data_IF_988942974396
#
_entry.id   IF_988942974396
#
_cell.length_a   1.000
_cell.length_b   1.000
_cell.length_c   1.000
_cell.angle_alpha   90.00
_cell.angle_beta   90.00
_cell.angle_gamma   90.00
#
_symmetry.space_group_name_H-M   'P 1'
#
loop_
_entity.id
_entity.type
_entity.pdbx_description
1 polymer ?
#
# COMPACT_ATOMS: atom_id res chain seq x y z
N UNK A 1 -1.86 -18.00 17.65
CA UNK A 1 -0.81 -16.56 17.15
C UNK A 1 0.05 -16.55 16.26
N UNK A 2 0.92 -18.22 16.52
CA UNK A 2 2.02 -18.54 15.75
C UNK A 2 1.51 -18.15 14.09
N UNK A 3 0.76 -19.10 13.30
CA UNK A 3 -0.03 -18.61 12.21
C UNK A 3 -0.46 -17.82 11.71
N UNK A 4 -1.33 -16.51 12.42
CA UNK A 4 -1.66 -15.57 12.14
C UNK A 4 -0.34 -14.59 11.87
N UNK A 5 1.07 -14.61 12.29
CA UNK A 5 2.12 -13.94 12.36
C UNK A 5 2.47 -14.67 10.81
N UNK A 6 2.46 -15.45 10.66
CA UNK A 6 3.47 -16.18 9.10
C UNK A 6 2.06 -15.57 7.94
N UNK A 7 0.78 -15.13 8.03
CA UNK A 7 0.35 -15.36 7.36
C UNK A 7 -0.29 -13.55 6.95
N UNK A 8 0.39 -13.16 8.03
CA UNK A 8 -0.15 -11.44 7.88
C UNK A 8 -0.13 -10.28 6.55
N UNK A 9 1.13 -11.04 6.14
CA UNK A 9 1.47 -10.19 4.80
C UNK A 9 0.96 -10.14 3.64
N UNK A 10 0.73 -9.42 2.87
CA UNK A 10 -0.15 -9.09 1.87
C UNK A 10 0.00 -10.05 0.76
N UNK A 11 1.15 -10.78 0.96
CA UNK A 11 1.44 -12.16 -0.34
C UNK A 11 1.58 -13.34 0.07
N UNK A 12 0.74 -13.87 1.75
CA UNK A 12 1.04 -14.93 1.84
C UNK A 12 -0.05 -15.81 1.86
N UNK A 13 -0.02 -17.05 2.00
CA UNK A 13 -0.86 -17.91 2.22
C UNK A 13 -1.87 -17.62 3.48
N UNK A 14 -3.08 -17.33 3.09
CA UNK A 14 -4.06 -16.93 4.39
C UNK A 14 -4.92 -17.62 4.84
N UNK A 15 -4.83 -18.63 6.06
CA UNK A 15 -5.38 -19.77 6.59
C UNK A 15 -6.57 -19.47 7.05
N UNK A 16 -8.05 -19.95 6.99
CA UNK A 16 -9.37 -20.22 7.30
C UNK A 16 -9.18 -19.84 8.49
N UNK A 17 -8.81 -18.66 9.31
CA UNK A 17 -8.77 -17.92 10.43
C UNK A 17 -8.81 -16.43 10.52
N UNK A 18 -10.04 -16.38 11.50
CA UNK A 18 -10.60 -14.94 12.01
C UNK A 18 -9.01 -14.07 12.46
N UNK A 19 -8.58 -14.64 13.36
CA UNK A 19 -7.16 -13.59 13.33
C UNK A 19 -6.51 -13.62 12.71
N UNK A 20 -6.09 -14.29 11.75
CA UNK A 20 -5.42 -14.38 10.44
C UNK A 20 -5.37 -13.27 9.60
N UNK A 21 -7.02 -13.34 9.37
CA UNK A 21 -7.90 -12.42 8.34
C UNK A 21 -8.00 -11.41 8.83
N UNK A 22 -8.11 -11.03 10.18
CA UNK A 22 -7.85 -9.35 10.71
C UNK A 22 -6.67 -9.04 10.70
N UNK A 23 -5.30 -9.59 11.23
CA UNK A 23 -4.01 -9.04 10.61
C UNK A 23 -3.30 -8.75 9.38
N UNK A 24 -4.26 -10.35 8.68
CA UNK A 24 -4.39 -9.62 7.48
C UNK A 24 -4.37 -8.47 6.60
N UNK A 25 -5.85 -8.01 6.79
CA UNK A 25 -6.42 -6.79 6.35
C UNK A 25 -5.80 -5.69 6.87
N UNK A 26 -5.27 -5.80 8.38
CA UNK A 26 -4.90 -5.04 8.86
C UNK A 26 -3.20 -4.30 8.30
N UNK A 27 -2.54 -5.15 7.82
CA UNK A 27 -1.29 -4.96 7.42
C UNK A 27 -1.32 -4.83 6.18
N UNK A 28 -2.40 -5.16 5.14
CA UNK A 28 -2.84 -4.89 3.59
C UNK A 28 -2.84 -3.30 4.12
N UNK A 29 -4.09 -2.65 5.03
CA UNK A 29 -4.40 -1.32 5.61
C UNK A 29 -3.54 -0.20 5.70
N UNK A 30 -2.76 -0.75 6.18
CA UNK A 30 -1.34 -0.08 6.26
C UNK A 30 -0.69 0.30 4.74
N UNK A 31 -0.21 -0.23 3.66
CA UNK A 31 0.11 -0.08 2.73
C UNK A 31 -0.89 0.61 2.28
N UNK A 32 -2.43 0.48 2.36
CA UNK A 32 -3.23 1.70 1.62
C UNK A 32 -3.63 3.05 2.02
N UNK A 33 -3.89 3.80 1.17
CA UNK A 33 -4.14 5.82 1.23
C UNK A 33 -2.99 6.37 1.56
N UNK A 34 -3.00 7.26 2.19
CA UNK A 34 -2.09 8.50 2.20
C UNK A 34 -0.31 7.91 3.22
N UNK A 35 -0.97 7.14 4.30
CA UNK A 35 -0.14 6.42 5.22
C UNK A 35 0.87 5.53 4.35
N UNK A 36 0.01 4.12 3.69
CA UNK A 36 1.00 3.37 2.79
C UNK A 36 1.92 3.85 1.26
N UNK A 37 1.20 5.20 0.86
CA UNK A 37 2.46 5.54 -0.36
C UNK A 37 3.45 6.63 0.84
N UNK A 38 3.29 6.93 2.27
CA UNK A 38 4.51 8.10 2.75
C UNK A 38 5.13 7.01 2.99
N UNK A 39 4.85 5.58 3.55
CA UNK A 39 6.04 4.51 3.51
C UNK A 39 7.11 4.25 2.27
N UNK A 40 5.82 3.70 1.22
CA UNK A 40 6.13 3.53 0.39
C UNK A 40 7.87 5.00 -0.52
N UNK A 41 6.95 6.20 -0.28
CA UNK A 41 8.54 7.43 -0.61
C UNK A 41 9.05 7.07 0.46
N UNK A 42 8.93 6.85 1.70
CA UNK A 42 9.70 7.10 2.73
C UNK A 42 10.95 5.87 2.72
N UNK A 43 10.55 5.06 1.92
CA UNK A 43 11.32 3.46 1.96
C UNK A 43 12.06 3.62 0.44
N UNK A 44 12.18 4.90 -0.16
CA UNK A 44 12.71 5.75 -1.90
C UNK A 44 14.55 5.30 -1.52
N UNK A 45 15.11 4.45 -2.27
CA UNK A 45 16.60 3.92 -1.94
C UNK A 45 16.85 3.53 -1.01
N UNK A 46 16.07 2.69 -0.34
CA UNK A 46 16.42 2.19 0.98
C UNK A 46 15.42 0.14 0.50
N UNK A 47 14.71 0.28 -0.36
CA UNK A 47 13.85 -1.03 -0.49
C UNK A 47 13.91 -1.17 -1.75
N UNK A 48 14.07 -2.78 -2.65
CA UNK A 48 13.95 -3.32 -3.71
C UNK A 48 12.66 -2.28 -4.10
N UNK A 49 10.83 -2.27 -3.52
CA UNK A 49 10.07 -2.13 -3.94
C UNK A 49 10.00 -0.36 -4.15
N UNK A 50 11.19 0.20 -3.81
CA UNK A 50 10.97 1.99 -4.19
C UNK A 50 12.73 2.16 -4.35
N UNK A 51 12.77 1.78 -5.61
CA UNK A 51 14.71 1.85 -5.96
C UNK A 51 15.30 3.37 -6.00
N UNK A 52 13.87 4.20 -7.02
CA UNK A 52 13.87 5.41 -6.77
C UNK A 52 12.84 6.14 -6.42
N UNK A 53 12.31 7.41 -6.62
CA UNK A 53 11.27 8.60 -6.85
C UNK A 53 10.12 7.71 -7.43
N UNK A 54 10.59 8.07 -8.84
CA UNK A 54 9.51 7.28 -10.09
C UNK A 54 9.23 5.75 -9.60
N UNK A 55 10.06 4.73 -9.27
CA UNK A 55 9.60 3.40 -8.91
C UNK A 55 8.73 3.55 -7.52
N UNK A 56 8.78 4.53 -6.41
CA UNK A 56 8.51 4.37 -5.64
C UNK A 56 6.61 5.05 -5.53
N UNK A 57 6.92 6.20 -6.35
CA UNK A 57 5.15 6.22 -6.99
C UNK A 57 4.67 5.10 -7.99
N UNK A 58 5.08 4.72 -9.24
CA UNK A 58 4.81 3.36 -9.52
C UNK A 58 4.23 2.52 -8.42
N UNK A 59 5.09 2.26 -7.01
CA UNK A 59 4.94 1.19 -6.42
C UNK A 59 3.26 1.29 -5.75
N UNK A 60 3.26 2.56 -5.25
CA UNK A 60 2.43 3.59 -4.79
C UNK A 60 0.78 3.18 -5.23
N UNK A 61 1.25 3.43 -6.61
CA UNK A 61 -0.30 3.23 -7.53
C UNK A 61 -1.08 1.89 -7.69
N UNK A 62 0.33 1.05 -7.80
CA UNK A 62 -0.14 -0.68 -8.25
C UNK A 62 -0.75 -1.04 -7.21
N UNK A 63 -0.11 -0.51 -5.39
CA UNK A 63 -0.90 -1.29 -4.16
C UNK A 63 -2.15 -0.20 -4.09
N UNK A 64 -2.38 0.51 -4.51
CA UNK A 64 -3.95 1.30 -4.62
C UNK A 64 -4.68 0.74 -4.89
N UNK A 65 -4.22 0.51 -6.01
CA UNK A 65 -5.63 -0.61 -7.01
C UNK A 65 -5.57 -2.06 -6.72
N UNK A 66 -4.20 -2.66 -6.19
CA UNK A 66 -4.30 -4.14 -6.26
C UNK A 66 -4.16 -4.72 -4.61
N UNK A 67 -4.18 -3.98 -3.87
CA UNK A 67 -4.25 -4.49 -1.97
C UNK A 67 -5.77 -4.15 -1.82
N UNK A 68 -6.46 -3.49 -2.54
CA UNK A 68 -7.69 -3.49 -2.12
C UNK A 68 -8.42 -4.80 -2.39
N UNK A 69 -7.95 -5.83 -3.40
CA UNK A 69 -8.95 -6.83 -3.86
C UNK A 69 -7.90 -8.23 -2.73
N UNK A 70 -7.21 -7.78 -2.01
CA UNK A 70 -6.53 -9.03 -1.22
C UNK A 70 -7.41 -8.59 0.36
N UNK A 71 -8.28 -7.53 0.27
CA UNK A 71 -8.80 -7.72 1.60
C UNK A 71 -10.25 -8.55 1.71
N UNK A 72 -10.57 -9.04 3.12
CA UNK A 72 -11.23 -10.45 3.70
C UNK A 72 -12.28 -9.72 3.80
N UNK A 73 -12.56 -8.91 5.32
CA UNK A 73 -13.16 -8.48 5.86
C UNK A 73 -14.37 -7.18 4.67
N UNK A 74 -15.64 -7.05 5.19
CA UNK A 74 -16.16 -5.88 4.58
C UNK A 74 -15.95 -4.67 4.74
N UNK A 75 -15.78 -4.51 6.52
CA UNK A 75 -14.95 -3.60 7.07
C UNK A 75 -13.88 -2.99 6.44
N UNK A 76 -12.91 -3.90 5.91
CA UNK A 76 -11.56 -3.86 5.91
C UNK A 76 -12.11 -3.05 4.43
N UNK A 77 -12.49 -3.69 3.05
CA UNK A 77 -13.09 -3.07 1.72
C UNK A 77 -13.66 -1.72 2.27
N UNK A 78 -14.29 -1.45 2.74
CA UNK A 78 -14.94 -0.30 2.63
C UNK A 78 -13.85 0.92 3.49
N UNK A 79 -13.10 0.75 4.19
CA UNK A 79 -11.81 1.56 4.94
C UNK A 79 -10.81 1.87 3.76
N UNK A 80 -10.46 0.63 2.89
CA UNK A 80 -9.24 0.84 1.96
C UNK A 80 -9.98 1.31 0.85
N UNK A 81 -11.24 1.33 0.44
CA UNK A 81 -11.87 2.45 -0.79
C UNK A 81 -11.90 3.35 -0.50
N UNK A 82 -12.10 3.88 0.64
CA UNK A 82 -12.29 5.47 1.04
C UNK A 82 -10.85 5.74 1.52
N UNK A 83 -9.64 5.17 1.83
CA UNK A 83 -8.57 5.93 2.17
C UNK A 83 -7.72 5.63 0.33
N UNK A 84 -8.32 4.84 -0.67
CA UNK A 84 -7.64 5.12 -1.85
C UNK A 84 -8.16 6.34 -2.75
N UNK A 85 -8.97 6.89 -2.10
CA UNK A 85 -9.45 8.01 -2.93
C UNK A 85 -7.97 9.11 -3.06
N UNK A 86 -7.94 9.59 -1.88
CA UNK A 86 -6.71 10.94 -2.18
C UNK A 86 -5.87 10.65 -2.78
N UNK A 87 -5.26 9.52 -3.11
CA UNK A 87 -4.07 8.63 -3.29
C UNK A 87 -3.87 9.27 -4.34
N UNK A 88 -4.62 8.67 -5.38
CA UNK A 88 -4.90 9.40 -7.16
C UNK A 88 -3.98 10.65 -7.73
N UNK A 89 -5.11 11.61 -6.42
CA UNK A 89 -5.21 13.22 -6.96
C UNK A 89 -3.40 13.22 -5.89
N UNK A 90 -3.03 12.72 -4.89
CA UNK A 90 -1.92 13.06 -4.56
C UNK A 90 -0.31 12.51 -5.40
N UNK A 91 -0.77 11.24 -6.33
CA UNK A 91 0.66 10.67 -7.00
C UNK A 91 0.48 11.51 -8.04
N UNK A 92 -0.93 12.05 -8.92
CA UNK A 92 -0.80 13.25 -9.45
C UNK A 92 -0.30 14.20 -9.63
N UNK A 93 -0.28 15.04 -8.31
CA UNK A 93 0.52 15.89 -7.87
C UNK A 93 1.85 15.80 -7.94
N UNK A 94 2.21 14.57 -7.28
CA UNK A 94 3.75 14.41 -7.30
C UNK A 94 4.72 14.29 -8.03
N UNK A 95 3.67 13.64 -9.23
CA UNK A 95 4.32 13.33 -10.45
C UNK A 95 4.39 14.84 -11.61
N UNK A 96 3.37 15.48 -11.35
CA UNK A 96 3.27 17.05 -12.25
C UNK A 96 4.63 17.73 -11.48
N UNK A 97 4.92 17.41 -10.13
CA UNK A 97 6.37 18.44 -9.63
C UNK A 97 6.93 17.68 -9.82
N UNK A 98 7.42 16.66 -9.66
CA UNK A 98 9.00 15.94 -10.02
C UNK A 98 9.41 16.47 -11.48
N UNK A 99 8.87 16.24 -12.63
CA UNK A 99 8.63 16.52 -13.76
C UNK A 99 9.72 17.80 -14.00
N UNK A 100 9.50 18.76 -13.12
CA UNK A 100 9.47 20.17 -13.13
C UNK A 100 11.02 20.08 -12.10
N UNK A 101 11.44 20.00 -11.56
CA UNK A 101 12.88 19.41 -10.50
C UNK A 101 14.01 18.67 -11.38
N UNK A 102 13.80 18.50 -12.80
CA UNK A 102 14.97 17.75 -13.53
C UNK A 102 15.31 19.54 -14.67
N UNK A 103 15.18 20.23 -14.21
CA UNK A 103 15.23 21.50 -14.43
C UNK A 103 16.07 22.34 -13.74
N UNK A 104 17.23 22.08 -13.27
CA UNK A 104 18.33 23.04 -12.28
C UNK A 104 19.80 22.39 -12.46
#
# INVERSE_FOLDING_TARGET
MKAAILAHMFYADLPDNNTAIVLHDADTLDFLGIIGVTIILFLSTRNPWATDMPAAVVTSENFSEKLSALLKNQEAIAIGKTRALPVKTFLELLKSRNIQSTAL
#
